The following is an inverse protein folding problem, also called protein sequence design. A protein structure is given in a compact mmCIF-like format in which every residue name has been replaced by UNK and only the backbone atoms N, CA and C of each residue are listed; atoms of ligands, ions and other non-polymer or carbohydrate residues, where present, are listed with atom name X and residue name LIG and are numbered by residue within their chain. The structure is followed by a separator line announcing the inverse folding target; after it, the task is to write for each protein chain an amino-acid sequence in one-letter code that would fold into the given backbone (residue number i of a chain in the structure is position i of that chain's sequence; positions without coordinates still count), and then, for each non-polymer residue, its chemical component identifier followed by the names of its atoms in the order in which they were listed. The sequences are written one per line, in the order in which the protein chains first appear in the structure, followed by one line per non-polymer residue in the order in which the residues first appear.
data_IF_893130208244
#
_entry.id   IF_893130208244
#
_cell.length_a   1.000
_cell.length_b   1.000
_cell.length_c   1.000
_cell.angle_alpha   90.00
_cell.angle_beta   90.00
_cell.angle_gamma   90.00
#
_symmetry.space_group_name_H-M   'P 1'
#
loop_
_entity.id
_entity.type
_entity.pdbx_description
1 polymer ?
#
# COMPACT_ATOMS: atom_id res chain seq x y z
N UNK A 1 11.49 -1.23 5.12
CA UNK A 1 11.11 0.09 6.10
C UNK A 1 11.28 1.84 5.27
N UNK A 2 12.47 2.09 5.03
CA UNK A 2 12.68 3.28 4.51
C UNK A 2 12.08 3.66 3.99
N UNK A 3 12.09 3.13 2.53
CA UNK A 3 10.87 3.04 1.25
C UNK A 3 9.63 3.37 1.85
N UNK A 4 8.68 2.52 2.70
CA UNK A 4 7.53 3.04 3.13
C UNK A 4 7.20 4.18 3.94
N UNK A 5 8.34 4.86 4.59
CA UNK A 5 8.49 5.55 5.42
C UNK A 5 8.94 6.66 4.78
N UNK A 6 9.15 7.09 3.83
CA UNK A 6 9.60 7.70 2.77
C UNK A 6 8.10 8.56 2.20
N UNK A 7 7.11 7.38 2.30
CA UNK A 7 6.10 7.58 1.17
C UNK A 7 4.85 7.75 2.67
N UNK A 8 5.30 7.69 3.99
CA UNK A 8 4.88 7.92 5.05
C UNK A 8 3.44 6.56 4.99
N UNK A 9 3.80 5.47 4.78
CA UNK A 9 3.06 4.19 5.20
C UNK A 9 3.70 3.66 5.99
N UNK A 10 2.47 2.80 6.91
CA UNK A 10 3.59 2.10 8.10
C UNK A 10 3.46 0.73 7.43
N UNK A 11 4.93 0.07 8.33
CA UNK A 11 4.95 -1.29 8.01
C UNK A 11 5.16 -2.32 9.21
N UNK A 12 4.00 -3.15 9.27
CA UNK A 12 3.71 -3.90 10.10
C UNK A 12 4.86 -5.37 10.10
N UNK A 13 5.49 -5.37 11.38
CA UNK A 13 6.00 -7.21 11.45
C UNK A 13 4.61 -7.80 11.23
N UNK A 14 5.51 -9.43 11.65
CA UNK A 14 4.35 -10.50 11.69
C UNK A 14 4.58 -11.27 12.64
N UNK A 15 3.27 -11.68 12.90
CA UNK A 15 3.63 -12.74 13.96
C UNK A 15 2.59 -13.85 13.63
N UNK A 16 3.06 -15.19 13.15
CA UNK A 16 2.26 -16.20 12.39
C UNK A 16 2.48 -17.08 13.41
N UNK A 17 1.40 -17.87 13.63
CA UNK A 17 1.23 -19.30 14.22
C UNK A 17 0.77 -19.96 13.16
N UNK A 18 1.39 -21.29 12.22
CA UNK A 18 0.67 -21.14 11.07
C UNK A 18 -0.50 -22.66 11.57
N UNK A 19 -1.15 -23.16 10.30
CA UNK A 19 -2.20 -24.04 10.42
C UNK A 19 -1.32 -25.29 11.57
N UNK A 20 -1.88 -26.12 11.95
CA UNK A 20 -1.36 -27.71 11.81
C UNK A 20 -1.03 -28.21 10.62
N UNK A 21 -1.38 -28.12 10.13
CA UNK A 21 -1.30 -29.07 8.17
C UNK A 21 0.17 -28.54 7.77
N UNK A 22 0.60 -26.93 8.08
CA UNK A 22 1.84 -26.55 8.07
C UNK A 22 3.25 -26.52 8.80
N UNK A 23 2.72 -27.54 9.54
CA UNK A 23 3.69 -27.52 11.06
C UNK A 23 3.03 -26.88 12.44
N UNK A 24 2.04 -26.24 12.10
CA UNK A 24 1.47 -25.42 13.66
C UNK A 24 1.80 -26.08 14.55
N UNK A 25 2.46 -25.66 15.57
CA UNK A 25 2.50 -25.96 17.14
C UNK A 25 1.53 -25.00 18.05
N UNK A 26 0.57 -25.69 18.49
CA UNK A 26 0.08 -24.98 19.72
C UNK A 26 0.53 -24.89 20.74
N UNK A 27 1.91 -24.97 21.48
CA UNK A 27 2.77 -24.94 22.06
C UNK A 27 3.07 -23.36 21.99
N UNK A 28 3.35 -22.97 20.62
CA UNK A 28 3.98 -21.54 20.36
C UNK A 28 2.93 -20.53 20.73
N UNK A 29 1.60 -20.99 20.20
CA UNK A 29 0.32 -19.59 20.94
C UNK A 29 0.37 -19.97 22.35
N UNK A 30 0.30 -21.31 23.22
CA UNK A 30 0.98 -20.81 24.30
C UNK A 30 1.61 -20.07 24.95
N UNK A 31 3.00 -20.25 24.50
CA UNK A 31 4.52 -19.71 24.70
C UNK A 31 3.94 -18.00 24.87
N UNK A 32 3.34 -17.83 23.62
CA UNK A 32 3.52 -16.02 22.90
C UNK A 32 2.45 -15.51 24.09
N UNK A 33 1.46 -15.86 24.63
CA UNK A 33 0.45 -15.53 25.90
C UNK A 33 0.87 -15.72 26.81
N UNK A 34 2.09 -16.58 27.62
CA UNK A 34 2.27 -16.81 28.47
C UNK A 34 2.63 -15.18 29.76
N UNK A 35 1.96 -15.46 30.70
CA UNK A 35 1.89 -14.48 31.68
C UNK A 35 3.27 -14.77 32.95
N UNK A 36 3.47 -13.95 33.40
CA UNK A 36 4.65 -13.53 34.73
C UNK A 36 4.07 -13.35 35.75
N UNK A 37 4.83 -13.72 36.88
CA UNK A 37 4.12 -13.48 38.07
C UNK A 37 3.09 -12.06 38.74
N UNK A 38 3.48 -10.94 37.66
CA UNK A 38 2.74 -10.03 37.62
C UNK A 38 1.46 -9.69 37.14
N UNK A 39 0.83 -10.81 35.92
CA UNK A 39 -0.04 -11.01 35.23
C UNK A 39 0.53 -10.36 34.05
N UNK A 40 0.98 -9.84 33.30
CA UNK A 40 2.15 -9.24 31.92
C UNK A 40 2.17 -10.34 31.33
N UNK A 41 2.23 -9.59 29.93
CA UNK A 41 2.68 -10.80 28.73
C UNK A 41 4.00 -10.45 28.32
N UNK A 42 4.89 -10.67 28.91
CA UNK A 42 6.34 -10.33 28.64
C UNK A 42 6.81 -10.16 27.09
N UNK A 43 6.34 -11.57 26.41
CA UNK A 43 6.68 -11.38 24.89
C UNK A 43 5.65 -10.01 23.81
N UNK A 44 4.96 -9.88 24.71
CA UNK A 44 4.40 -7.86 24.06
C UNK A 44 4.93 -7.31 24.32
N UNK A 45 5.64 -7.41 25.58
CA UNK A 45 6.28 -6.40 25.49
C UNK A 45 8.03 -6.35 24.95
N UNK A 46 8.49 -7.60 24.94
CA UNK A 46 9.49 -7.72 23.65
C UNK A 46 9.08 -7.07 22.34
N UNK A 47 7.87 -7.70 21.65
CA UNK A 47 7.57 -7.29 20.60
C UNK A 47 7.01 -5.85 20.14
N UNK A 48 6.73 -5.00 21.07
CA UNK A 48 6.74 -3.67 21.19
C UNK A 48 8.86 -3.01 20.82
N UNK A 49 9.82 -3.74 22.10
CA UNK A 49 10.88 -3.05 21.72
C UNK A 49 11.38 -3.52 20.62
N UNK A 50 11.26 -4.33 20.15
CA UNK A 50 12.37 -5.32 18.12
C UNK A 50 11.50 -4.10 17.53
N UNK A 51 10.10 -3.72 17.60
CA UNK A 51 9.17 -2.27 16.56
C UNK A 51 10.06 -1.41 16.96
N UNK A 52 10.60 -0.66 17.96
CA UNK A 52 10.98 0.34 18.59
C UNK A 52 12.73 0.24 18.11
N UNK A 53 13.20 -0.47 17.90
CA UNK A 53 14.39 -0.96 17.89
C UNK A 53 14.98 -1.11 16.64
N UNK A 54 14.08 -1.64 15.87
CA UNK A 54 14.13 -1.78 14.10
C UNK A 54 13.57 -0.68 13.47
N UNK A 55 12.71 0.35 13.77
CA UNK A 55 11.83 1.41 13.06
C UNK A 55 10.58 0.75 12.33
N UNK A 56 9.61 -0.40 12.96
CA UNK A 56 8.73 -0.55 12.14
C UNK A 56 7.48 -0.09 13.10
N UNK A 57 6.35 0.19 12.68
CA UNK A 57 5.52 0.29 13.30
C UNK A 57 4.08 -0.72 13.85
N UNK A 58 4.75 -2.04 14.27
CA UNK A 58 3.89 -2.56 15.20
C UNK A 58 3.87 -4.42 14.45
N UNK A 59 2.51 -4.38 14.53
CA UNK A 59 2.58 -5.97 14.45
C UNK A 59 1.17 -6.78 13.79
N UNK A 60 1.20 -7.34 12.34
CA UNK A 60 -0.14 -8.22 12.19
C UNK A 60 0.17 -9.87 12.80
N UNK A 61 -1.22 -10.09 13.26
CA UNK A 61 -1.23 -11.06 13.91
C UNK A 61 -2.00 -11.83 13.47
N UNK A 62 -1.62 -13.03 13.06
CA UNK A 62 -1.98 -14.36 12.30
C UNK A 62 -2.07 -15.25 13.08
N UNK A 63 -3.17 -15.94 13.80
CA UNK A 63 -3.39 -16.96 14.58
C UNK A 63 -4.18 -18.48 14.52
N UNK A 64 -3.58 -18.94 13.23
CA UNK A 64 -4.02 -20.42 12.73
C UNK A 64 -3.69 -21.73 13.27
N UNK A 65 -3.19 -21.77 14.52
CA UNK A 65 -2.92 -22.68 14.88
C UNK A 65 -3.95 -23.41 15.75
N UNK A 66 -5.29 -24.68 15.18
CA UNK A 66 -6.05 -24.66 15.80
C UNK A 66 -5.55 -26.11 17.28
N UNK A 67 -7.14 -26.50 18.09
CA UNK A 67 -6.62 -26.95 18.95
C UNK A 67 -6.38 -26.24 20.14
N UNK A 68 -6.60 -24.96 20.78
CA UNK A 68 -7.35 -23.72 21.44
C UNK A 68 -8.06 -23.86 22.20
N UNK A 69 -8.60 -23.51 23.16
CA UNK A 69 -9.63 -23.56 24.26
C UNK A 69 -10.52 -22.26 24.75
N UNK A 70 -11.09 -21.90 25.33
CA UNK A 70 -11.82 -20.39 25.31
C UNK A 70 -10.35 -20.06 26.40
N UNK A 71 -9.56 -20.67 27.23
CA UNK A 71 -8.89 -20.00 28.12
C UNK A 71 -7.61 -19.82 27.44
N UNK A 72 -7.27 -20.66 26.63
CA UNK A 72 -6.03 -19.69 25.26
C UNK A 72 -6.36 -18.21 24.34
N UNK A 73 -7.72 -18.25 24.25
CA UNK A 73 -8.46 -17.37 23.55
C UNK A 73 -8.53 -16.44 24.39
N UNK A 74 -8.49 -16.45 25.72
CA UNK A 74 -8.94 -15.39 26.62
C UNK A 74 -7.56 -14.75 27.15
N UNK A 75 -6.39 -15.68 26.92
CA UNK A 75 -4.83 -14.94 26.84
C UNK A 75 -4.29 -14.15 25.85
N UNK A 76 -5.13 -14.84 24.61
CA UNK A 76 -4.98 -14.33 23.16
C UNK A 76 -5.26 -12.85 23.28
N UNK A 77 -6.63 -12.99 23.98
CA UNK A 77 -7.31 -11.40 23.57
C UNK A 77 -6.41 -10.34 25.00
N UNK A 78 -5.76 -10.85 25.93
CA UNK A 78 -5.33 -10.05 26.84
C UNK A 78 -3.84 -9.63 26.35
N UNK A 79 -3.15 -10.87 25.69
CA UNK A 79 -1.87 -10.07 24.85
C UNK A 79 -2.34 -9.87 24.21
N UNK A 80 -3.12 -9.65 22.67
CA UNK A 80 -3.19 -8.58 21.41
C UNK A 80 -3.58 -6.87 22.70
N UNK A 81 -4.37 -6.87 23.66
CA UNK A 81 -5.20 -5.66 24.23
C UNK A 81 -3.33 -4.79 25.30
N UNK A 82 -2.24 -6.09 25.79
CA UNK A 82 -1.48 -5.39 26.36
C UNK A 82 0.24 -4.93 24.85
N UNK A 83 -0.30 -5.80 24.07
CA UNK A 83 0.74 -5.37 22.82
C UNK A 83 0.45 -3.98 21.94
N UNK A 84 -0.86 -3.89 22.05
CA UNK A 84 -1.73 -2.72 22.23
C UNK A 84 -1.32 -1.19 22.65
N UNK A 85 -1.43 -1.42 23.62
CA UNK A 85 -1.34 -0.45 24.66
C UNK A 85 0.03 -0.48 24.84
N UNK A 86 1.09 -0.97 25.21
CA UNK A 86 2.59 -0.70 24.88
C UNK A 86 2.87 -0.19 23.80
N UNK A 87 2.12 -0.65 22.61
CA UNK A 87 2.87 -0.45 21.33
C UNK A 87 2.26 1.32 21.17
N UNK A 88 1.15 1.77 21.27
CA UNK A 88 0.17 2.67 21.09
C UNK A 88 1.40 4.16 21.69
N UNK A 89 1.74 3.89 23.03
CA UNK A 89 2.80 4.99 23.60
C UNK A 89 4.34 5.22 22.72
N UNK A 90 4.15 3.97 21.43
CA UNK A 90 5.62 4.45 20.57
C UNK A 90 4.73 4.50 19.13
N UNK A 91 3.76 4.80 19.20
CA UNK A 91 2.94 4.70 17.50
C UNK A 91 2.52 3.99 16.91
N UNK A 92 2.56 2.29 17.52
CA UNK A 92 2.77 1.38 16.89
C UNK A 92 1.51 0.94 17.09
N UNK A 93 1.11 0.14 16.15
CA UNK A 93 -0.12 -0.53 16.06
C UNK A 93 -0.23 -2.38 15.67
N UNK A 94 -1.90 -2.83 16.19
CA UNK A 94 -1.73 -4.04 16.05
C UNK A 94 -3.09 -4.57 15.00
N UNK A 95 -2.96 -5.44 14.17
CA UNK A 95 -3.79 -5.89 12.83
C UNK A 95 -3.78 -7.02 13.50
N UNK A 96 -5.13 -7.62 13.33
CA UNK A 96 -5.70 -9.15 14.38
C UNK A 96 -6.20 -9.90 12.82
N UNK A 97 -5.68 -10.86 12.26
CA UNK A 97 -6.59 -11.79 10.92
C UNK A 97 -7.83 -12.78 11.68
N UNK A 98 -8.85 -12.50 11.14
CA UNK A 98 -9.96 -13.41 11.44
C UNK A 98 -9.70 -14.21 11.24
N UNK A 99 -9.41 -15.41 12.34
CA UNK A 99 -9.01 -16.66 12.34
C UNK A 99 -9.60 -17.56 13.89
N UNK A 100 -8.68 -17.40 14.98
CA UNK A 100 -9.28 -17.69 16.51
C UNK A 100 -10.27 -17.56 16.96
N UNK A 101 -11.46 -17.86 17.22
CA UNK A 101 -12.84 -17.04 17.72
C UNK A 101 -12.25 -17.21 19.49
N UNK A 102 -13.62 -16.58 19.97
CA UNK A 102 -13.77 -16.47 21.31
C UNK A 102 -13.82 -18.30 22.17
N UNK A 103 -13.67 -18.85 21.66
CA UNK A 103 -13.63 -20.20 22.02
C UNK A 103 -12.64 -20.67 21.75
N UNK A 104 -11.29 -20.08 21.09
CA UNK A 104 -10.21 -20.64 20.69
C UNK A 104 -9.68 -21.29 19.74
N UNK A 105 -11.15 -22.05 18.99
CA UNK A 105 -11.18 -22.63 17.86
C UNK A 105 -10.73 -21.97 16.97
N UNK A 106 -10.04 -22.64 15.84
CA UNK A 106 -9.92 -21.68 14.70
C UNK A 106 -10.41 -21.66 13.77
N UNK A 107 -11.48 -20.72 13.46
CA UNK A 107 -12.71 -20.46 12.15
C UNK A 107 -12.71 -19.40 11.80
N UNK A 108 -12.42 -18.80 10.63
CA UNK A 108 -12.70 -18.15 10.06
C UNK A 108 -13.98 -17.32 10.01
N UNK A 109 -14.49 -16.28 9.80
CA UNK A 109 -15.93 -16.02 9.85
C UNK A 109 -16.12 -15.43 8.94
N UNK A 110 -14.93 -14.95 8.06
CA UNK A 110 -15.55 -13.76 6.81
C UNK A 110 -16.46 -12.76 6.93
N UNK A 111 -16.23 -12.53 8.47
CA UNK A 111 -16.83 -11.18 8.79
C UNK A 111 -17.07 -10.87 10.51
N UNK A 112 -16.67 -9.82 11.20
CA UNK A 112 -16.70 -9.32 12.31
C UNK A 112 -18.13 -9.85 12.90
N UNK A 113 -18.15 -10.78 13.39
CA UNK A 113 -19.34 -11.15 14.46
C UNK A 113 -19.15 -11.36 15.73
N UNK A 114 -19.90 -11.95 16.59
CA UNK A 114 -19.91 -12.72 18.41
C UNK A 114 -18.61 -13.59 18.46
N UNK A 115 -17.88 -14.37 17.41
CA UNK A 115 -17.48 -14.92 17.53
C UNK A 115 -15.59 -14.76 17.75
N UNK A 116 -15.53 -13.28 17.02
CA UNK A 116 -14.25 -12.79 16.44
C UNK A 116 -14.46 -11.32 17.67
N UNK A 117 -15.31 -10.70 17.20
CA UNK A 117 -15.69 -8.96 17.75
C UNK A 117 -14.84 -8.92 19.36
N UNK A 118 -14.70 -9.90 19.98
CA UNK A 118 -13.49 -9.51 21.45
C UNK A 118 -12.12 -9.32 21.04
N UNK A 119 -11.23 -9.61 19.71
CA UNK A 119 -10.36 -9.58 18.87
C UNK A 119 -10.13 -8.58 18.36
N UNK A 120 -11.09 -8.08 17.88
CA UNK A 120 -11.55 -6.73 17.16
C UNK A 120 -11.29 -5.52 18.08
N UNK A 121 -11.79 -5.62 19.18
CA UNK A 121 -11.75 -5.04 20.34
C UNK A 121 -10.39 -4.77 21.10
N UNK A 122 -9.52 -5.83 21.16
CA UNK A 122 -7.94 -5.60 21.52
C UNK A 122 -7.40 -5.45 20.46
N UNK A 123 -7.95 -4.93 19.45
CA UNK A 123 -6.59 -4.68 17.89
C UNK A 123 -6.71 -3.42 17.78
N UNK A 124 -6.01 -2.70 16.95
CA UNK A 124 -6.06 -1.38 16.33
C UNK A 124 -6.71 -1.86 14.97
N UNK A 125 -6.92 -2.37 13.92
CA UNK A 125 -7.52 -3.12 13.07
C UNK A 125 -7.67 -4.99 12.83
N UNK A 126 -8.65 -5.02 11.99
CA UNK A 126 -9.02 -6.55 11.71
C UNK A 126 -9.35 -6.82 10.39
N UNK A 127 -8.29 -7.57 9.84
CA UNK A 127 -7.98 -8.17 8.35
C UNK A 127 -9.09 -10.00 8.26
N UNK A 128 -10.42 -9.13 7.80
CA UNK A 128 -11.61 -10.08 7.79
C UNK A 128 -10.80 -10.93 6.37
N UNK A 129 -11.56 -12.68 6.99
CA UNK A 129 -10.42 -13.35 6.12
C UNK A 129 -12.16 -13.41 4.62
N UNK A 130 -11.50 -14.09 3.70
CA UNK A 130 -11.64 -14.35 2.22
C UNK A 130 -13.31 -14.58 2.45
N UNK A 131 -14.13 -15.33 3.00
CA UNK A 131 -15.10 -15.93 2.47
C UNK A 131 -16.42 -15.21 3.21
N UNK A 132 -15.71 -13.83 3.09
CA UNK A 132 -17.12 -12.69 3.14
C UNK A 132 -18.07 -12.79 2.21
N UNK A 133 -19.47 -11.88 2.18
CA UNK A 133 -20.33 -11.63 1.15
C UNK A 133 -21.04 -9.97 2.03
N UNK A 134 -21.83 -9.72 0.57
CA UNK A 134 -21.90 -8.31 0.40
C UNK A 134 -23.04 -8.11 1.90
N UNK A 135 -23.62 -9.30 2.20
CA UNK A 135 -24.45 -9.35 4.02
C UNK A 135 -23.27 -9.02 5.02
N UNK A 136 -22.13 -10.14 4.92
CA UNK A 136 -21.65 -9.75 6.01
C UNK A 136 -20.67 -8.90 6.36
N UNK A 137 -20.69 -8.40 5.08
CA UNK A 137 -19.53 -6.96 5.47
C UNK A 137 -20.40 -5.96 5.91
N UNK A 138 -21.75 -5.81 5.19
CA UNK A 138 -22.57 -4.85 5.59
C UNK A 138 -22.83 -4.80 7.32
N UNK A 139 -23.13 -6.49 7.83
CA UNK A 139 -23.41 -6.57 8.84
C UNK A 139 -21.94 -6.09 9.97
N UNK A 140 -20.73 -6.43 9.63
CA UNK A 140 -19.58 -6.10 10.00
C UNK A 140 -19.65 -4.53 10.28
N UNK A 141 -19.64 -4.06 9.40
CA UNK A 141 -19.98 -2.62 9.45
C UNK A 141 -20.92 -2.05 10.61
N UNK A 142 -22.13 -2.08 10.35
CA UNK A 142 -22.99 -2.06 11.50
C UNK A 142 -22.32 -2.31 12.84
N UNK A 143 -21.73 -3.54 13.00
CA UNK A 143 -21.10 -4.29 14.39
C UNK A 143 -20.32 -3.55 14.72
N UNK A 144 -19.49 -3.06 13.66
CA UNK A 144 -18.14 -2.14 14.46
C UNK A 144 -18.65 -0.69 15.18
N UNK A 145 -19.63 0.01 14.06
CA UNK A 145 -20.45 1.08 14.22
C UNK A 145 -20.74 0.91 16.12
N UNK A 146 -21.44 -0.54 16.14
CA UNK A 146 -22.57 -0.44 17.81
C UNK A 146 -21.57 -0.94 18.56
N UNK A 147 -20.16 -1.48 18.48
CA UNK A 147 -18.81 -1.20 19.29
C UNK A 147 -17.77 0.27 19.25
N UNK A 148 -18.37 0.90 19.01
CA UNK A 148 -17.93 2.39 18.98
C UNK A 148 -16.44 2.60 18.13
N UNK A 149 -16.40 1.77 16.70
CA UNK A 149 -15.37 1.10 16.18
C UNK A 149 -15.86 2.31 15.30
N UNK A 150 -14.93 2.57 14.07
CA UNK A 150 -15.00 2.79 12.19
C UNK A 150 -15.21 1.36 11.79
N UNK A 151 -15.81 1.60 10.88
CA UNK A 151 -16.01 0.38 9.65
C UNK A 151 -15.12 0.35 8.95
N UNK A 152 -14.54 1.05 8.97
CA UNK A 152 -12.78 0.93 7.97
C UNK A 152 -11.88 0.54 8.80
N UNK A 153 -11.92 -0.15 10.28
CA UNK A 153 -10.93 -0.56 10.92
C UNK A 153 -11.10 -1.83 10.52
N UNK A 154 -12.02 -2.47 9.63
CA UNK A 154 -12.77 -3.65 9.20
C UNK A 154 -11.58 -3.57 7.78
N UNK A 155 -10.90 -4.43 6.97
CA UNK A 155 -10.51 -4.76 5.86
C UNK A 155 -10.67 -6.09 5.67
N UNK A 156 -11.78 -5.79 4.61
CA UNK A 156 -11.86 -7.35 3.56
C UNK A 156 -10.81 -7.71 2.50
N UNK A 157 -10.27 -8.84 3.36
CA UNK A 157 -9.33 -9.63 2.61
C UNK A 157 -9.94 -9.93 1.30
N UNK A 158 -8.97 -9.90 -0.05
CA UNK A 158 -8.88 -10.14 -1.96
C UNK A 158 -7.82 -10.77 -1.81
N UNK A 159 -7.96 -12.14 -1.72
CA UNK A 159 -6.89 -12.91 -2.31
C UNK A 159 -6.56 -12.64 -3.81
N UNK A 160 -5.38 -12.51 -3.58
CA UNK A 160 -4.82 -11.89 -5.05
C UNK A 160 -3.65 -13.22 -5.25
N UNK A 161 -3.40 -13.82 -4.73
CA UNK A 161 -1.76 -14.82 -4.89
C UNK A 161 -1.75 -15.48 -6.01
N UNK A 162 -3.03 -16.03 -6.20
CA UNK A 162 -2.90 -17.12 -7.78
C UNK A 162 -3.24 -16.44 -8.99
N UNK A 163 -4.21 -15.49 -8.66
CA UNK A 163 -4.96 -15.16 -10.17
C UNK A 163 -4.58 -13.55 -10.27
N UNK A 164 -4.09 -12.72 -8.60
CA UNK A 164 -3.77 -11.01 -9.44
C UNK A 164 -5.19 -10.45 -9.72
N UNK A 165 -4.74 -9.29 -10.74
CA UNK A 165 -6.38 -8.15 -11.81
C UNK A 165 -7.36 -9.56 -12.20
N UNK A 166 -7.00 -10.96 -12.33
CA UNK A 166 -8.16 -11.90 -12.84
C UNK A 166 -9.02 -12.29 -11.40
N UNK A 167 -8.67 -12.35 -10.55
CA UNK A 167 -9.04 -12.79 -9.10
C UNK A 167 -10.61 -12.48 -9.15
N UNK A 168 -11.78 -13.06 -9.12
CA UNK A 168 -13.56 -12.89 -9.39
C UNK A 168 -13.60 -12.07 -8.02
N UNK A 169 -13.75 -10.76 -7.70
CA UNK A 169 -13.87 -9.95 -6.74
C UNK A 169 -15.90 -9.38 -6.93
N UNK A 170 -16.12 -9.72 -5.42
CA UNK A 170 -17.81 -8.69 -5.68
C UNK A 170 -16.93 -7.64 -5.27
N UNK A 171 -16.90 -6.80 -6.03
CA UNK A 171 -16.67 -5.22 -5.46
C UNK A 171 -17.63 -4.37 -4.63
N UNK A 172 -18.50 -4.55 -5.10
CA UNK A 172 -20.04 -3.83 -4.36
C UNK A 172 -20.37 -4.09 -3.47
N UNK A 173 -19.52 -5.63 -2.67
CA UNK A 173 -19.72 -5.41 -1.11
C UNK A 173 -18.32 -5.22 -0.66
N UNK A 174 -17.59 -4.18 -0.94
CA UNK A 174 -16.89 -3.41 -0.29
C UNK A 174 -16.46 -2.16 -0.54
N UNK A 175 -16.99 -1.52 -1.53
CA UNK A 175 -16.21 -0.15 -2.58
C UNK A 175 -17.20 -0.47 -3.39
N UNK A 176 -18.37 0.01 -3.36
CA UNK A 176 -19.82 0.03 -4.36
C UNK A 176 -19.29 1.30 -4.92
N UNK A 177 -19.84 1.42 -6.50
CA UNK A 177 -20.17 2.64 -7.67
C UNK A 177 -20.73 3.76 -6.81
N UNK A 178 -21.68 3.55 -6.48
CA UNK A 178 -22.60 4.96 -6.24
C UNK A 178 -22.78 5.12 -4.38
N UNK A 179 -21.74 4.32 -3.46
CA UNK A 179 -21.79 4.85 -2.36
C UNK A 179 -20.36 4.93 -1.38
N UNK A 180 -20.53 5.79 -0.25
CA UNK A 180 -18.97 5.03 0.35
C UNK A 180 -18.98 3.48 0.88
N UNK A 181 -17.59 3.47 1.27
CA UNK A 181 -16.60 2.03 1.27
C UNK A 181 -17.79 1.23 2.81
N UNK A 182 -18.15 0.20 2.35
CA UNK A 182 -19.00 -0.62 3.02
C UNK A 182 -17.39 -0.98 4.63
N UNK A 183 -16.58 -1.59 4.01
CA UNK A 183 -15.40 -1.32 4.81
C UNK A 183 -14.11 -1.34 4.14
N UNK A 184 -12.48 -1.27 4.45
CA UNK A 184 -11.37 -1.06 3.73
C UNK A 184 -11.42 -2.27 3.23
N UNK A 185 -10.46 -1.90 2.48
CA UNK A 185 -9.71 -3.19 1.55
C UNK A 185 -8.21 -3.74 2.09
N UNK A 186 -8.28 -5.31 2.55
CA UNK A 186 -6.91 -5.95 2.47
C UNK A 186 -6.41 -7.00 1.25
N UNK A 187 -5.38 -6.18 0.82
CA UNK A 187 -4.87 -7.39 -0.42
C UNK A 187 -3.74 -8.28 0.40
N UNK A 188 -3.82 -9.70 0.17
CA UNK A 188 -3.41 -10.92 0.39
C UNK A 188 -2.49 -11.05 -0.67
N UNK A 189 -1.27 -11.09 -0.95
CA UNK A 189 0.33 -11.34 -1.32
C UNK A 189 -0.39 -10.22 -2.50
N UNK A 190 0.02 -8.91 -2.56
CA UNK A 190 0.07 -8.38 -3.69
C UNK A 190 0.96 -8.37 -4.50
N UNK A 191 2.31 -9.02 -3.77
CA UNK A 191 3.48 -9.30 -4.74
C UNK A 191 3.42 -9.65 -5.96
N UNK A 192 2.07 -10.47 -5.79
CA UNK A 192 1.78 -11.72 -7.73
C UNK A 192 2.35 -10.17 -8.40
N UNK A 193 2.04 -9.25 -8.02
CA UNK A 193 2.39 -8.57 -9.70
C UNK A 193 3.99 -8.80 -10.50
N UNK A 194 4.91 -8.58 -9.11
CA UNK A 194 6.33 -9.40 -9.46
C UNK A 194 6.33 -11.23 -9.73
N UNK A 195 5.69 -11.86 -8.97
CA UNK A 195 5.83 -13.26 -8.57
C UNK A 195 4.96 -14.04 -10.01
N UNK A 196 4.39 -13.68 -10.59
CA UNK A 196 3.25 -14.27 -11.39
C UNK A 196 4.33 -14.47 -13.08
N UNK A 197 5.10 -13.20 -12.92
CA UNK A 197 5.68 -13.17 -14.54
C UNK A 197 6.90 -14.13 -14.55
N UNK A 198 7.23 -14.27 -15.84
CA UNK A 198 8.21 -15.32 -15.76
C UNK A 198 9.73 -15.09 -15.35
N UNK A 199 10.47 -16.19 -15.52
CA UNK A 199 11.35 -16.00 -15.35
C UNK A 199 12.76 -15.18 -15.55
N UNK A 200 12.36 -14.62 -16.93
CA UNK A 200 13.22 -13.71 -17.71
C UNK A 200 12.45 -12.51 -17.52
N UNK A 201 11.78 -12.32 -16.77
CA UNK A 201 10.96 -10.67 -16.78
C UNK A 201 11.83 -9.45 -16.64
N UNK A 202 11.94 -8.27 -17.05
CA UNK A 202 12.77 -7.14 -16.81
C UNK A 202 11.89 -6.19 -15.81
N UNK A 203 12.88 -5.78 -14.81
CA UNK A 203 11.99 -4.67 -14.79
C UNK A 203 10.73 -3.81 -15.11
N UNK A 204 10.71 -3.48 -15.88
CA UNK A 204 9.44 -3.09 -16.81
C UNK A 204 8.32 -3.76 -16.74
N UNK A 205 8.20 -5.04 -16.42
CA UNK A 205 7.44 -5.71 -16.82
C UNK A 205 6.70 -6.16 -16.20
N UNK A 206 7.26 -5.82 -14.15
CA UNK A 206 6.75 -5.61 -13.22
C UNK A 206 6.62 -4.38 -13.10
N UNK A 207 7.04 -3.06 -13.25
CA UNK A 207 6.15 -1.95 -13.54
C UNK A 207 5.16 -1.54 -14.03
N UNK A 208 5.04 -2.58 -15.29
CA UNK A 208 3.41 -2.23 -15.96
C UNK A 208 2.45 -4.09 -15.41
N UNK A 209 2.89 -4.61 -14.74
CA UNK A 209 1.87 -5.49 -13.65
C UNK A 209 1.32 -4.98 -12.96
N UNK A 210 2.48 -4.27 -11.98
CA UNK A 210 2.09 -3.29 -10.79
C UNK A 210 0.92 -2.17 -11.37
N UNK A 211 1.07 -1.23 -12.67
CA UNK A 211 -0.04 -0.03 -12.77
C UNK A 211 -0.90 -0.53 -13.51
N UNK A 212 -1.16 -1.92 -13.72
CA UNK A 212 -2.21 -2.84 -14.05
C UNK A 212 -3.18 -2.95 -12.75
N UNK A 213 -2.55 -3.39 -11.91
CA UNK A 213 -2.85 -4.07 -10.53
C UNK A 213 -3.49 -2.77 -9.48
N UNK A 214 -2.70 -1.57 -9.36
CA UNK A 214 -2.84 -0.30 -8.51
C UNK A 214 -3.97 0.64 -9.77
N UNK A 215 -3.19 0.88 -10.46
CA UNK A 215 -4.07 2.11 -11.55
C UNK A 215 -5.39 1.49 -12.40
N UNK A 216 -5.16 0.43 -13.24
CA UNK A 216 -6.12 -0.63 -13.58
C UNK A 216 -6.00 -0.31 -15.20
N UNK A 217 -6.57 -0.82 -16.02
CA UNK A 217 -6.57 -1.02 -17.60
C UNK A 217 -6.65 0.10 -17.79
N UNK A 218 -6.99 1.23 -17.72
CA UNK A 218 -6.48 2.60 -18.32
C UNK A 218 -5.76 3.03 -18.56
N UNK A 219 -4.57 2.66 -17.52
CA UNK A 219 -3.52 2.92 -17.33
C UNK A 219 -2.94 4.67 -16.32
N UNK A 220 -4.59 5.13 -16.79
CA UNK A 220 -4.64 6.90 -16.24
C UNK A 220 -5.67 6.74 -15.08
N UNK A 221 -5.73 7.19 -14.19
CA UNK A 221 -6.08 7.04 -13.04
C UNK A 221 -7.25 8.43 -13.08
N UNK A 222 -7.18 9.08 -13.94
CA UNK A 222 -7.65 10.40 -14.29
C UNK A 222 -9.21 9.90 -15.31
N UNK A 223 -8.71 9.13 -15.86
CA UNK A 223 -9.40 8.60 -16.65
C UNK A 223 -9.93 7.26 -16.86
N UNK A 224 -10.42 6.41 -15.66
CA UNK A 224 -10.49 5.01 -14.98
C UNK A 224 -11.44 3.94 -16.12
N UNK A 225 -10.79 3.06 -16.89
CA UNK A 225 -11.99 1.86 -16.82
C UNK A 225 -12.85 1.60 -16.05
N UNK A 226 -14.32 1.92 -16.50
CA UNK A 226 -15.46 1.46 -15.20
C UNK A 226 -16.00 0.15 -15.24
N UNK A 227 -15.58 -0.54 -16.55
CA UNK A 227 -16.16 -1.77 -17.23
C UNK A 227 -15.08 -3.02 -17.00
N UNK A 228 -13.83 -2.68 -16.56
CA UNK A 228 -12.88 -3.69 -16.29
C UNK A 228 -13.20 -4.14 -14.81
N UNK A 229 -13.20 -5.91 -15.01
CA UNK A 229 -13.84 -6.85 -13.64
C UNK A 229 -13.02 -6.40 -12.38
N UNK A 230 -11.33 -6.07 -12.92
CA UNK A 230 -10.77 -5.57 -11.49
C UNK A 230 -10.88 -4.59 -11.72
N UNK A 231 -11.46 -3.73 -10.37
CA UNK A 231 -11.76 -2.38 -9.85
C UNK A 231 -10.12 -1.87 -8.95
N UNK A 232 -9.51 -1.62 -9.94
CA UNK A 232 -8.11 -0.91 -9.03
C UNK A 232 -8.28 -0.18 -8.17
N UNK A 233 -7.54 -0.10 -6.92
CA UNK A 233 -7.64 1.08 -5.90
C UNK A 233 -7.56 2.58 -6.73
N UNK A 234 -6.52 3.02 -7.20
CA UNK A 234 -6.90 4.03 -7.99
C UNK A 234 -8.36 4.69 -8.38
N UNK A 235 -9.50 3.60 -8.77
CA UNK A 235 -10.50 4.15 -8.87
C UNK A 235 -11.55 4.28 -7.60
N UNK A 236 -10.92 4.14 -6.20
CA UNK A 236 -11.80 4.23 -5.19
C UNK A 236 -11.13 4.70 -3.93
N UNK A 237 -9.86 4.64 -4.19
CA UNK A 237 -8.66 5.18 -2.89
C UNK A 237 -8.51 6.50 -3.21
N UNK A 238 -8.49 7.48 -2.71
CA UNK A 238 -7.56 8.57 -3.01
C UNK A 238 -6.70 8.51 -2.58
N UNK A 239 -5.72 8.80 -3.65
CA UNK A 239 -4.20 9.36 -3.08
C UNK A 239 -3.87 9.96 -1.97
N UNK A 240 -2.30 9.61 -1.63
CA UNK A 240 -1.96 10.66 -0.64
C UNK A 240 -0.45 10.85 -1.15
N UNK A 241 0.14 11.77 -0.91
CA UNK A 241 1.67 12.31 -0.79
C UNK A 241 2.15 12.91 0.43
N UNK A 242 3.47 12.44 0.40
CA UNK A 242 4.37 12.93 1.36
C UNK A 242 5.09 14.40 1.03
N UNK A 243 5.14 14.63 0.01
CA UNK A 243 5.64 16.03 -1.09
C UNK A 243 5.05 17.20 -0.23
N UNK A 244 5.26 17.45 0.82
CA UNK A 244 5.00 18.63 2.03
C UNK A 244 6.04 19.64 2.04
N UNK A 245 7.18 19.52 1.59
CA UNK A 245 8.65 20.35 2.20
C UNK A 245 9.04 20.97 1.30
N UNK A 246 10.23 21.62 1.64
CA UNK A 246 11.51 21.73 0.72
C UNK A 246 12.69 21.53 1.62
N UNK A 247 13.42 21.09 0.52
CA UNK A 247 14.43 20.60 -1.15
C UNK A 247 13.28 19.06 -0.92
N UNK A 248 12.63 19.43 -1.89
CA UNK A 248 12.11 18.25 -2.57
C UNK A 248 12.58 18.47 -4.47
N UNK A 249 13.02 16.87 -4.21
CA UNK A 249 13.96 16.11 -5.36
C UNK A 249 13.48 14.85 -5.66
N UNK A 250 13.48 14.28 -6.99
CA UNK A 250 13.30 12.91 -7.34
C UNK A 250 14.18 12.56 -9.01
N UNK A 251 14.82 11.46 -9.09
CA UNK A 251 15.16 11.00 -10.05
C UNK A 251 14.48 9.80 -10.79
N UNK A 252 13.54 9.72 -10.05
CA UNK A 252 12.60 8.32 -10.49
C UNK A 252 13.55 7.51 -10.21
N UNK A 253 13.98 7.36 -9.34
CA UNK A 253 15.17 6.05 -8.68
C UNK A 253 14.20 4.89 -8.05
N UNK A 254 14.05 4.03 -8.29
CA UNK A 254 12.69 2.60 -8.25
C UNK A 254 13.01 1.82 -7.40
N UNK A 255 14.20 2.51 -6.56
CA UNK A 255 15.11 1.18 -5.86
C UNK A 255 16.10 -0.26 -6.35
N UNK A 256 15.54 -0.30 -7.34
CA UNK A 256 16.32 -0.79 -8.22
C UNK A 256 16.99 -0.49 -9.88
N UNK A 257 17.68 -1.53 -10.02
CA UNK A 257 18.39 -0.78 -11.79
C UNK A 257 18.82 -2.48 -12.25
N UNK A 258 19.13 -2.45 -13.63
CA UNK A 258 20.34 -2.75 -14.29
C UNK A 258 21.29 -2.65 -14.55
N UNK A 259 21.50 -1.05 -14.23
CA UNK A 259 22.82 -0.63 -14.30
C UNK A 259 22.61 0.32 -13.41
N UNK A 260 23.70 1.56 -12.58
CA UNK A 260 24.08 2.53 -12.17
C UNK A 260 24.61 3.42 -12.94
N UNK A 261 24.05 4.78 -12.67
CA UNK A 261 24.03 5.91 -13.34
C UNK A 261 24.42 7.51 -12.27
N UNK A 262 25.43 7.46 -13.07
CA UNK A 262 25.69 9.43 -12.36
C UNK A 262 26.40 10.24 -13.43
N UNK A 263 25.14 11.50 -13.33
CA UNK A 263 25.06 12.38 -14.24
C UNK A 263 24.84 11.53 -15.66
N UNK A 264 24.08 10.86 -15.93
CA UNK A 264 23.65 9.97 -17.27
C UNK A 264 24.70 9.09 -17.46
N UNK A 265 25.90 9.11 -17.30
CA UNK A 265 26.58 8.00 -17.30
C UNK A 265 26.90 6.96 -16.71
N UNK A 266 27.18 5.65 -16.86
CA UNK A 266 27.16 4.09 -16.87
C UNK A 266 28.05 4.35 -15.93
N UNK A 267 27.81 4.15 -14.25
CA UNK A 267 28.81 3.80 -13.25
C UNK A 267 29.11 2.52 -12.49
N UNK A 268 28.44 1.68 -13.10
CA UNK A 268 28.03 0.37 -12.62
C UNK A 268 27.20 -0.12 -13.79
N UNK A 269 27.67 -1.51 -14.49
CA UNK A 269 26.96 -2.04 -14.95
C UNK A 269 26.19 -3.87 -14.53
N UNK A 270 26.43 -3.19 -13.15
CA UNK A 270 25.80 -4.54 -12.46
C UNK A 270 24.47 -4.15 -11.72
N UNK A 271 23.32 -5.31 -11.77
CA UNK A 271 22.03 -5.45 -12.06
C UNK A 271 21.38 -5.20 -10.46
N UNK A 272 21.32 -4.50 -9.83
CA UNK A 272 21.00 -4.06 -8.27
C UNK A 272 19.44 -3.90 -7.89
N UNK A 273 19.34 -4.04 -6.20
CA UNK A 273 18.08 -3.95 -5.30
C UNK A 273 18.49 -3.15 -4.40
N UNK A 274 18.20 -1.90 -4.22
CA UNK A 274 18.31 -1.40 -2.35
C UNK A 274 17.33 -0.28 -2.29
N UNK A 275 15.45 -0.90 -2.21
CA UNK A 275 14.72 -0.27 -1.75
C UNK A 275 15.18 1.16 -1.03
N UNK A 276 15.62 0.93 -0.12
CA UNK A 276 16.03 2.38 1.00
C UNK A 276 16.99 3.66 -0.05
N UNK A 277 17.02 3.31 -1.63
CA UNK A 277 17.70 4.37 -2.42
C UNK A 277 15.88 4.65 -3.45
N UNK A 278 14.78 3.72 -3.16
CA UNK A 278 13.92 4.43 -3.70
C UNK A 278 13.59 5.77 -3.50
N UNK A 279 13.12 6.90 -4.57
CA UNK A 279 13.11 7.97 -4.29
C UNK A 279 11.41 8.19 -4.03
N UNK A 280 10.62 9.18 -3.58
CA UNK A 280 9.35 9.24 -3.91
C UNK A 280 8.90 9.46 -5.13
N UNK A 281 7.94 8.24 -5.76
CA UNK A 281 7.59 8.31 -6.83
C UNK A 281 6.08 8.72 -7.50
N UNK A 282 6.11 9.23 -8.12
CA UNK A 282 4.24 10.14 -8.51
C UNK A 282 3.45 8.37 -8.39
N UNK A 283 2.11 9.48 -7.05
CA UNK A 283 1.20 8.88 -7.05
C UNK A 283 0.16 8.37 -8.19
N UNK A 284 -0.11 9.22 -8.61
CA UNK A 284 -0.77 8.72 -9.93
C UNK A 284 -0.08 8.50 -11.61
N UNK A 285 0.13 7.56 -11.71
CA UNK A 285 0.67 6.44 -12.53
C UNK A 285 -0.11 6.35 -13.84
N UNK A 286 -0.56 6.70 -15.00
CA UNK A 286 0.24 8.02 -15.46
C UNK A 286 -1.22 9.13 -16.09
N UNK A 287 -1.44 10.51 -15.58
CA UNK A 287 -2.12 11.35 -15.96
C UNK A 287 -1.81 12.33 -17.40
N UNK A 288 -2.17 11.82 -18.56
CA UNK A 288 -1.83 12.33 -19.28
C UNK A 288 -2.70 13.00 -20.20
N UNK A 289 -2.55 14.59 -20.09
CA UNK A 289 -3.29 15.39 -20.57
C UNK A 289 -2.60 15.73 -22.08
N UNK A 290 -4.00 15.73 -23.54
CA UNK A 290 -3.55 16.18 -24.76
C UNK A 290 -4.97 16.04 -25.50
N UNK A 291 -4.71 16.69 -26.26
CA UNK A 291 -5.84 17.18 -26.98
C UNK A 291 -5.36 15.96 -28.41
N UNK A 292 -4.06 15.32 -28.65
CA UNK A 292 -3.88 14.45 -29.65
C UNK A 292 -3.87 13.22 -28.74
N UNK A 293 -2.94 12.57 -29.78
CA UNK A 293 -2.83 10.69 -29.33
C UNK A 293 -1.75 10.84 -27.83
N UNK A 294 -2.34 10.34 -27.06
CA UNK A 294 -1.71 10.15 -25.52
C UNK A 294 -0.44 8.86 -26.03
N UNK A 295 0.66 9.66 -25.41
CA UNK A 295 1.71 9.01 -25.31
C UNK A 295 2.03 8.10 -24.85
N UNK A 296 2.84 6.98 -24.87
CA UNK A 296 3.46 6.18 -23.96
C UNK A 296 4.00 6.68 -22.77
N UNK A 297 3.59 6.41 -21.11
CA UNK A 297 4.93 7.12 -20.60
C UNK A 297 5.37 5.62 -19.28
N UNK A 298 6.21 5.21 -18.98
CA UNK A 298 6.84 4.54 -18.31
C UNK A 298 7.95 4.96 -17.36
N UNK A 299 8.47 4.31 -16.41
CA UNK A 299 9.35 3.94 -15.98
C UNK A 299 10.78 3.74 -17.09
N UNK A 300 11.93 4.07 -17.33
CA UNK A 300 12.95 3.69 -18.12
C UNK A 300 14.11 3.07 -17.43
N UNK A 301 14.66 2.00 -17.64
CA UNK A 301 15.75 1.18 -17.44
C UNK A 301 16.22 0.49 -18.29
N UNK A 302 16.96 1.15 -19.50
CA UNK A 302 17.99 1.27 -20.07
C UNK A 302 18.58 2.56 -20.36
N UNK A 303 18.09 3.74 -19.38
CA UNK A 303 18.53 4.99 -19.05
C UNK A 303 18.54 5.15 -18.00
N UNK A 304 19.20 6.60 -17.26
CA UNK A 304 19.22 7.53 -16.08
C UNK A 304 20.06 8.47 -16.00
N UNK A 305 19.19 9.47 -15.31
CA UNK A 305 20.60 10.40 -15.25
C UNK A 305 21.19 10.37 -13.74
N UNK A 306 20.66 9.56 -12.59
CA UNK A 306 20.82 9.15 -11.65
C UNK A 306 20.39 7.56 -10.65
N UNK A 307 21.30 7.09 -10.19
CA UNK A 307 20.76 5.50 -10.05
C UNK A 307 20.32 4.75 -11.01
N UNK A 308 19.14 3.85 -10.80
CA UNK A 308 18.56 2.97 -12.12
C UNK A 308 17.73 2.70 -12.81
N UNK A 309 16.95 4.29 -12.86
CA UNK A 309 15.33 4.23 -13.64
C UNK A 309 15.15 5.89 -13.92
N UNK A 310 14.83 5.81 -15.08
CA UNK A 310 14.11 7.55 -15.33
C UNK A 310 12.75 7.29 -16.06
N UNK A 311 12.45 8.12 -16.34
CA UNK A 311 10.79 8.64 -17.08
C UNK A 311 10.85 8.52 -18.16
N UNK A 312 10.12 7.73 -19.16
CA UNK A 312 10.26 7.58 -20.43
C UNK A 312 8.65 8.36 -20.51
N UNK A 313 8.90 9.14 -21.94
CA UNK A 313 7.73 9.49 -22.73
C UNK A 313 8.17 9.33 -24.00
N UNK A 314 7.55 8.65 -24.68
CA UNK A 314 7.65 7.76 -25.99
C UNK A 314 6.20 8.04 -26.73
N UNK A 315 6.19 8.17 -27.56
CA UNK A 315 5.44 8.75 -29.24
C UNK A 315 5.14 10.05 -29.98
N UNK A 316 4.73 10.31 -31.11
CA UNK A 316 4.93 11.00 -32.12
C UNK A 316 4.05 12.19 -30.91
N UNK A 317 3.90 13.10 -30.65
CA UNK A 317 3.28 14.47 -30.48
C UNK A 317 2.84 14.95 -31.34
N UNK A 318 1.39 15.00 -31.72
CA UNK A 318 1.04 15.70 -32.88
C UNK A 318 0.04 17.19 -32.23
N UNK A 319 0.41 16.79 -30.76
CA UNK A 319 -0.12 18.31 -29.92
C UNK A 319 0.73 18.37 -28.57
N UNK A 320 0.44 19.38 -27.84
CA UNK A 320 1.29 18.82 -26.79
C UNK A 320 0.58 18.09 -25.55
N UNK A 321 1.71 17.71 -24.72
CA UNK A 321 1.10 16.88 -23.79
C UNK A 321 2.05 17.35 -22.35
N UNK A 322 0.55 16.91 -21.43
CA UNK A 322 1.54 17.73 -20.39
C UNK A 322 0.80 16.37 -18.94
N UNK A 323 2.01 16.12 -18.34
CA UNK A 323 2.10 14.77 -17.45
C UNK A 323 2.23 15.52 -16.04
N UNK A 324 0.57 14.91 -15.50
CA UNK A 324 0.81 15.39 -14.06
C UNK A 324 1.60 14.51 -13.09
N UNK A 325 2.42 14.95 -12.44
CA UNK A 325 3.23 13.56 -11.90
C UNK A 325 3.37 14.01 -10.49
N UNK A 326 3.15 15.15 -9.53
CA UNK A 326 3.40 14.54 -8.25
C UNK A 326 2.29 15.78 -7.70
N UNK A 327 1.34 15.42 -6.11
CA UNK A 327 0.15 15.64 -5.85
C UNK A 327 1.41 16.44 -4.49
N UNK A 328 1.42 18.13 -4.47
CA UNK A 328 2.22 18.63 -3.72
C UNK A 328 1.95 19.64 -2.40
N UNK A 329 2.18 19.84 -1.38
CA UNK A 329 1.71 20.77 -0.83
C UNK A 329 3.28 21.62 -0.22
N UNK A 330 4.18 22.33 -1.42
CA UNK A 330 5.37 23.31 -0.75
C UNK A 330 5.27 24.24 -0.56
N UNK A 331 5.73 24.94 0.38
CA UNK A 331 5.71 26.80 0.46
C UNK A 331 6.84 27.10 -0.18
N UNK A 332 6.05 27.34 -1.48
CA UNK A 332 6.50 28.50 -2.93
C UNK A 332 6.69 29.70 -2.65
N UNK A 333 7.37 30.79 -2.52
CA UNK A 333 7.35 32.42 -2.19
C UNK A 333 8.48 32.69 -1.99
N UNK A 334 9.53 32.28 -1.15
CA UNK A 334 11.21 32.93 -1.22
C UNK A 334 11.12 32.69 -2.73
N UNK A 335 11.69 34.12 -2.51
CA UNK A 335 12.90 34.48 -4.09
C UNK A 335 14.18 33.57 -4.44
N UNK A 336 14.31 32.50 -2.63
CA UNK A 336 15.27 31.63 -3.12
C UNK A 336 14.60 30.01 -3.75
N UNK A 337 13.79 29.45 -3.79
CA UNK A 337 12.84 28.43 -4.40
C UNK A 337 13.30 28.57 -5.75
N UNK A 338 14.44 27.63 -6.05
CA UNK A 338 14.73 27.18 -7.60
C UNK A 338 13.50 26.01 -8.11
N UNK A 339 13.31 25.91 -9.34
CA UNK A 339 13.22 24.94 -10.09
C UNK A 339 13.82 24.28 -11.39
N UNK A 340 14.62 23.17 -10.97
CA UNK A 340 15.47 22.44 -12.03
C UNK A 340 14.95 21.09 -12.44
N UNK A 341 15.01 20.83 -14.11
CA UNK A 341 14.74 19.98 -14.78
C UNK A 341 15.72 19.25 -15.68
N UNK A 342 16.48 18.28 -15.04
CA UNK A 342 17.11 17.64 -16.22
C UNK A 342 16.23 16.33 -17.13
N UNK A 343 16.21 16.74 -18.23
CA UNK A 343 16.03 15.73 -19.61
C UNK A 343 16.93 15.39 -20.58
N UNK A 344 16.59 14.45 -21.36
CA UNK A 344 16.94 13.96 -22.71
C UNK A 344 15.95 14.03 -23.89
N UNK A 345 16.40 14.47 -25.27
CA UNK A 345 15.69 14.27 -25.78
C UNK A 345 15.89 12.99 -27.11
N UNK A 346 15.94 11.80 -27.51
CA UNK A 346 16.57 10.74 -27.84
C UNK A 346 16.74 10.93 -29.70
N UNK A 347 15.16 11.25 -29.87
CA UNK A 347 14.82 11.05 -30.77
C UNK A 347 13.84 12.72 -31.39
N UNK A 348 13.82 13.59 -32.67
CA UNK A 348 13.64 14.51 -32.76
C UNK A 348 13.55 15.89 -31.57
N UNK A 349 12.38 16.66 -32.15
CA UNK A 349 12.85 17.58 -31.78
C UNK A 349 11.46 18.03 -30.62
N UNK A 350 11.78 18.17 -29.47
CA UNK A 350 10.55 18.29 -28.14
C UNK A 350 10.93 19.83 -27.11
N UNK A 351 10.07 20.63 -27.17
CA UNK A 351 10.09 21.47 -25.85
C UNK A 351 9.42 20.80 -24.22
N UNK A 352 10.12 20.98 -23.66
CA UNK A 352 10.03 20.74 -22.62
C UNK A 352 10.03 21.34 -21.43
N UNK A 353 8.80 21.53 -20.59
CA UNK A 353 8.79 22.66 -20.05
C UNK A 353 8.64 22.64 -18.48
N UNK A 354 8.31 22.87 -17.05
CA UNK A 354 8.50 22.10 -15.81
C UNK A 354 7.36 23.36 -15.14
N UNK A 355 6.01 23.09 -14.38
CA UNK A 355 5.03 23.80 -14.13
C UNK A 355 4.39 23.25 -13.06
N UNK A 356 4.45 24.20 -11.94
CA UNK A 356 3.83 24.00 -10.64
C UNK A 356 2.70 25.05 -10.42
N UNK A 357 2.05 23.84 -10.06
CA UNK A 357 0.12 24.17 -9.74
C UNK A 357 0.58 25.07 -8.49
N UNK A 358 0.18 26.09 -8.36
CA UNK A 358 0.41 27.30 -7.31
C UNK A 358 -1.69 27.28 -6.49
N UNK A 359 -2.24 27.30 -7.38
CA UNK A 359 -3.47 27.08 -6.62
C UNK A 359 -4.29 25.89 -6.16
N UNK A 360 -5.07 25.95 -5.11
CA UNK A 360 -5.48 24.72 -4.32
C UNK A 360 -6.64 24.49 -5.39
N UNK A 361 -7.11 22.93 -5.31
CA UNK A 361 -7.66 22.19 -5.98
C UNK A 361 -9.27 22.66 -5.61
N UNK A 362 -9.91 22.81 -6.61
CA UNK A 362 -11.89 23.07 -6.33
C UNK A 362 -12.60 22.05 -5.28
N UNK A 363 -12.39 20.67 -5.26
CA UNK A 363 -12.08 19.22 -4.86
C UNK A 363 -11.56 18.16 -4.58
N UNK A 364 -11.28 17.36 -3.92
CA UNK A 364 -10.74 16.12 -3.87
C UNK A 364 -10.15 15.74 -5.32
N UNK A 365 -9.22 15.35 -5.69
CA UNK A 365 -9.18 14.48 -6.61
C UNK A 365 -9.36 15.62 -8.07
N UNK A 366 -9.92 16.60 -8.18
CA UNK A 366 -9.82 18.10 -9.24
C UNK A 366 -8.70 18.43 -9.73
N UNK A 367 -8.50 19.05 -10.65
CA UNK A 367 -7.05 19.98 -11.44
C UNK A 367 -7.02 20.96 -10.68
N UNK A 368 -5.80 21.36 -9.76
CA UNK A 368 -5.27 22.11 -9.79
C UNK A 368 -4.90 23.22 -10.41
N UNK A 369 -5.58 24.35 -10.68
CA UNK A 369 -5.41 25.44 -12.02
C UNK A 369 -3.83 25.76 -11.76
N UNK A 370 -2.98 25.69 -12.91
CA UNK A 370 -2.08 26.46 -13.11
C UNK A 370 -2.15 27.91 -13.79
N UNK A 371 -2.03 28.75 -12.86
CA UNK A 371 -1.81 30.50 -13.53
C UNK A 371 -1.47 29.82 -15.17
N UNK A 372 -2.18 30.25 -15.75
CA UNK A 372 -1.86 30.72 -17.39
C UNK A 372 -0.79 31.51 -17.11
N UNK A 373 0.66 30.84 -17.91
CA UNK A 373 1.90 31.12 -18.26
C UNK A 373 1.66 33.19 -18.42
N UNK A 374 2.12 33.73 -17.73
CA UNK A 374 2.56 35.02 -18.26
C UNK A 374 3.47 35.20 -19.18
#
# INVERSE_FOLDING_TARGET
MDAAHRHGVPVLGNIFLPPVAYGGQLQWTRDLVQKDATGHYPLAAQLVAVADAYGFDGWFVNAETSGGNTALATDMRGFLQELKALGTAKGQRVTWYDSMTATGSVSWQGALNSQNQAFFQAADSMFVDFRWSKSTLASSGTLAGQLGRSRYELWAGVDVESNGTSTSVNWDAIVPSASAHVVSLGFYRPEWTRNHLPANRTPGDFHAADDLFWTGASLDPAKPNTTASWRAPALRVADRSTVDSLPFATVFNTGHGLKWYEGGEVTSDTAWNHLGLQDRLPSRRWIVRTSGARPSVTFDFADAWRGGSSVLVAGTLGAPATLDLYETRLPVGSSETVVELTHRTDAGSAQIELAVATAEPSAPGRRRRTPTSR
#
